data_IF_628991466839
#
_entry.id   IF_628991466839
#
_cell.length_a   1.000
_cell.length_b   1.000
_cell.length_c   1.000
_cell.angle_alpha   90.00
_cell.angle_beta   90.00
_cell.angle_gamma   90.00
#
_symmetry.space_group_name_H-M   'P 1'
#
loop_
_entity.id
_entity.type
_entity.pdbx_description
1 polymer ?
#
# COMPACT_ATOMS: atom_id res chain seq x y z
N UNK A 1 8.96 -30.71 -18.17
CA UNK A 1 9.82 -29.83 -18.60
C UNK A 1 9.60 -28.31 -17.87
N UNK A 2 10.33 -28.28 -16.95
CA UNK A 2 10.56 -27.17 -16.42
C UNK A 2 10.10 -25.51 -16.96
N UNK A 3 9.10 -25.11 -16.90
CA UNK A 3 8.67 -23.77 -17.86
C UNK A 3 9.30 -22.46 -16.54
N UNK A 4 10.70 -21.79 -17.44
CA UNK A 4 11.31 -20.95 -17.04
C UNK A 4 10.47 -19.69 -16.15
N UNK A 5 9.54 -19.61 -15.66
CA UNK A 5 8.75 -18.69 -14.77
C UNK A 5 8.81 -18.82 -13.72
N UNK A 6 10.38 -17.96 -13.45
CA UNK A 6 10.82 -17.34 -11.92
C UNK A 6 9.62 -16.53 -11.09
N UNK A 7 8.83 -17.09 -10.44
CA UNK A 7 7.94 -16.08 -9.86
C UNK A 7 8.70 -15.21 -8.82
N UNK A 8 9.31 -14.06 -9.38
CA UNK A 8 10.18 -13.31 -8.46
C UNK A 8 8.83 -12.29 -7.64
N UNK A 9 9.19 -12.49 -6.35
CA UNK A 9 8.96 -11.15 -5.88
C UNK A 9 8.95 -9.74 -6.71
N UNK A 10 6.99 -9.02 -6.46
CA UNK A 10 7.34 -8.04 -6.98
C UNK A 10 7.91 -7.20 -6.40
N UNK A 11 9.08 -6.33 -7.19
CA UNK A 11 10.26 -5.37 -7.06
C UNK A 11 9.77 -4.47 -5.65
N UNK A 12 8.68 -4.12 -5.73
CA UNK A 12 8.03 -3.10 -4.66
C UNK A 12 7.12 -3.69 -3.40
N UNK A 13 7.22 -5.12 -3.31
CA UNK A 13 6.47 -5.60 -2.07
C UNK A 13 8.04 -5.42 -1.22
N UNK A 14 7.74 -4.51 -0.12
CA UNK A 14 9.13 -4.24 0.71
C UNK A 14 8.48 -4.32 2.02
N UNK A 15 7.15 -6.00 2.27
CA UNK A 15 6.62 -6.45 3.14
C UNK A 15 7.49 -7.47 3.91
N UNK A 16 8.63 -7.82 3.20
CA UNK A 16 9.96 -8.72 3.25
C UNK A 16 10.39 -8.41 5.26
N UNK A 17 10.34 -7.10 5.22
CA UNK A 17 10.97 -6.43 6.52
C UNK A 17 10.16 -6.24 7.38
N UNK A 18 9.41 -6.07 8.60
CA UNK A 18 8.48 -6.31 9.05
C UNK A 18 8.67 -4.86 9.83
N UNK A 19 9.44 -4.40 10.00
CA UNK A 19 9.87 -2.88 11.04
C UNK A 19 9.89 -1.53 9.90
N UNK A 20 10.59 -1.93 8.60
CA UNK A 20 10.08 -0.90 7.60
C UNK A 20 8.56 -1.13 7.23
N UNK A 21 7.85 -2.25 7.02
CA UNK A 21 6.78 -2.11 6.66
C UNK A 21 5.83 -1.36 7.10
N UNK A 22 5.92 -1.33 9.26
CA UNK A 22 5.20 -0.54 9.98
C UNK A 22 5.18 0.79 9.69
N UNK A 23 6.57 0.76 9.59
CA UNK A 23 7.06 2.61 9.46
C UNK A 23 6.77 3.00 8.39
N UNK A 24 7.05 2.79 6.73
CA UNK A 24 6.11 3.37 5.64
C UNK A 24 4.36 3.01 5.61
N UNK A 25 3.91 2.16 6.51
CA UNK A 25 2.34 2.16 6.46
C UNK A 25 2.37 3.06 7.04
N UNK A 26 2.93 3.75 8.48
CA UNK A 26 2.32 4.42 9.48
C UNK A 26 2.79 5.75 8.23
N UNK A 27 3.44 6.63 7.99
CA UNK A 27 3.89 7.45 6.45
C UNK A 27 2.78 7.68 5.66
N UNK A 28 2.41 6.46 4.71
CA UNK A 28 1.67 6.33 4.22
C UNK A 28 -0.21 6.77 4.67
N UNK A 29 -0.24 5.74 5.60
CA UNK A 29 -1.43 6.96 6.31
C UNK A 29 -1.50 8.21 6.49
N UNK A 30 -0.40 8.20 7.48
CA UNK A 30 -0.58 10.11 8.06
C UNK A 30 -0.57 10.91 6.60
N UNK A 31 -0.04 10.46 5.11
CA UNK A 31 0.00 11.07 3.97
C UNK A 31 -0.79 11.34 3.18
N UNK A 32 -2.14 10.11 3.07
CA UNK A 32 -3.43 10.12 2.87
C UNK A 32 -4.70 10.78 4.00
N UNK A 33 -4.26 10.32 5.13
CA UNK A 33 -4.93 11.41 6.33
C UNK A 33 -5.02 13.00 5.82
N UNK A 34 -3.85 13.40 5.84
CA UNK A 34 -3.62 15.13 5.72
C UNK A 34 -4.34 15.49 4.19
N UNK A 35 -4.24 14.71 3.28
CA UNK A 35 -4.54 14.83 1.81
C UNK A 35 -5.78 14.86 2.01
N UNK A 36 -6.97 13.69 2.67
CA UNK A 36 -7.66 13.59 2.22
C UNK A 36 -9.14 13.86 3.66
N UNK A 37 -8.84 14.41 4.59
CA UNK A 37 -9.56 14.69 5.75
C UNK A 37 -10.49 15.45 5.99
N UNK A 38 -11.78 15.32 5.67
CA UNK A 38 -12.50 16.48 5.55
C UNK A 38 -13.33 16.63 4.32
N UNK A 39 -12.70 16.19 3.32
CA UNK A 39 -12.84 16.23 1.94
C UNK A 39 -13.86 15.33 1.83
N UNK A 40 -15.45 15.51 2.00
CA UNK A 40 -16.30 14.60 1.62
C UNK A 40 -16.58 14.41 -0.12
N UNK A 41 -16.48 14.94 -0.84
CA UNK A 41 -16.04 14.62 -2.36
C UNK A 41 -15.58 13.36 -2.76
N UNK A 42 -15.00 13.15 -2.16
CA UNK A 42 -14.30 11.95 -2.36
C UNK A 42 -14.95 10.35 -2.06
N UNK A 43 -15.80 10.50 -1.31
CA UNK A 43 -17.27 9.65 -0.47
C UNK A 43 -17.94 8.53 -1.70
N UNK A 44 -17.59 8.29 -1.79
CA UNK A 44 -18.83 6.99 -2.53
C UNK A 44 -19.99 7.26 -1.77
N UNK A 45 -21.14 7.22 -3.26
CA UNK A 45 -22.19 7.52 -2.68
C UNK A 45 -23.02 6.14 -1.65
N UNK A 46 -23.88 6.34 -0.48
CA UNK A 46 -24.53 5.16 0.12
C UNK A 46 -25.47 4.73 -1.02
N UNK A 47 -25.45 3.53 -0.69
CA UNK A 47 -26.32 2.44 -1.74
C UNK A 47 -27.87 1.79 -0.35
#
# INVERSE_FOLDING_TARGET
>A
MALPLEQGRHHGYHDADPEYREVQSKKNYDRILERFRGKSAILSPRR
#
